data_IF_022857787702
#
_entry.id   IF_022857787702
#
_cell.length_a   1.000
_cell.length_b   1.000
_cell.length_c   1.000
_cell.angle_alpha   90.00
_cell.angle_beta   90.00
_cell.angle_gamma   90.00
#
_symmetry.space_group_name_H-M   'P 1'
#
loop_
_entity.id
_entity.type
_entity.pdbx_description
1 polymer ?
#
# COMPACT_ATOMS: atom_id res chain seq x y z
N UNK A 1 26.57 14.89 26.25
CA UNK A 1 26.43 13.17 26.83
C UNK A 1 27.72 12.81 27.00
N UNK A 2 29.13 13.17 26.28
CA UNK A 2 30.50 12.80 26.37
C UNK A 2 30.98 12.95 28.25
N UNK A 3 30.90 14.36 28.51
CA UNK A 3 30.69 14.55 29.96
C UNK A 3 29.83 13.73 31.03
N UNK A 4 28.47 13.49 31.28
CA UNK A 4 28.15 12.61 31.50
C UNK A 4 28.45 11.19 31.59
N UNK A 5 29.22 10.44 30.40
CA UNK A 5 29.70 9.20 31.35
C UNK A 5 30.94 9.39 31.49
N UNK A 6 31.85 10.41 31.55
CA UNK A 6 33.16 11.03 32.06
C UNK A 6 32.78 10.78 33.37
N UNK A 7 31.42 11.91 33.99
CA UNK A 7 31.13 11.81 35.17
C UNK A 7 31.17 10.52 35.76
N UNK A 8 29.94 9.62 35.13
CA UNK A 8 29.95 8.21 35.73
C UNK A 8 30.86 7.33 35.77
N UNK A 9 31.93 7.55 35.00
CA UNK A 9 33.47 6.89 35.13
C UNK A 9 34.06 7.40 36.45
N UNK A 10 33.93 8.78 36.59
CA UNK A 10 34.35 8.78 38.37
C UNK A 10 33.57 8.54 39.23
N UNK A 11 32.35 8.59 38.71
CA UNK A 11 30.92 8.72 40.57
C UNK A 11 30.74 6.94 40.88
N UNK A 12 30.68 5.87 39.70
CA UNK A 12 30.51 4.79 39.21
C UNK A 12 31.60 3.55 39.55
N UNK A 13 31.77 3.95 37.70
CA UNK A 13 32.94 3.10 37.37
C UNK A 13 33.76 2.99 36.36
N UNK A 14 34.96 3.09 35.64
CA UNK A 14 34.93 3.06 34.09
C UNK A 14 34.45 1.80 33.57
N UNK A 15 34.15 0.84 33.91
CA UNK A 15 33.37 0.03 33.22
C UNK A 15 32.04 -0.20 32.84
N UNK A 16 31.45 0.66 33.98
CA UNK A 16 29.57 0.88 33.52
C UNK A 16 29.90 1.94 32.77
N UNK A 17 30.43 3.04 32.83
CA UNK A 17 31.00 4.05 31.83
C UNK A 17 30.84 4.10 30.24
N UNK A 18 31.99 2.47 30.00
CA UNK A 18 32.33 2.14 28.85
C UNK A 18 31.24 1.16 28.31
N UNK A 19 30.15 0.31 28.89
CA UNK A 19 29.16 -0.21 28.46
C UNK A 19 28.21 0.31 28.31
N UNK A 20 27.50 1.95 29.31
CA UNK A 20 26.88 3.13 28.61
C UNK A 20 27.37 3.46 26.84
N UNK A 21 28.52 3.95 27.06
CA UNK A 21 29.00 3.85 25.93
C UNK A 21 28.39 3.10 24.76
N UNK A 22 29.24 1.52 24.66
CA UNK A 22 28.50 0.45 24.00
C UNK A 22 27.25 0.71 23.79
N UNK A 23 26.35 0.97 24.26
CA UNK A 23 24.69 0.64 23.99
C UNK A 23 24.49 2.28 23.62
N UNK A 24 25.10 3.32 23.98
CA UNK A 24 25.00 4.09 22.84
C UNK A 24 25.30 4.54 21.47
N UNK A 25 26.09 3.66 21.06
CA UNK A 25 27.04 3.34 19.95
C UNK A 25 26.23 2.38 18.83
N UNK A 26 25.30 1.22 20.07
CA UNK A 26 24.62 0.40 19.56
C UNK A 26 23.21 1.08 18.74
N UNK A 27 22.70 2.12 19.58
CA UNK A 27 21.32 2.46 19.50
C UNK A 27 21.38 3.74 18.94
N UNK A 28 22.26 4.04 18.08
CA UNK A 28 22.64 5.12 17.09
C UNK A 28 22.61 4.48 16.23
N UNK A 29 23.40 3.44 15.93
CA UNK A 29 23.34 2.52 14.18
C UNK A 29 21.79 1.88 13.97
N UNK A 30 21.34 1.17 14.93
CA UNK A 30 20.16 1.31 15.34
C UNK A 30 19.16 2.42 14.81
N UNK A 31 19.23 3.65 14.71
CA UNK A 31 18.60 4.75 14.91
C UNK A 31 18.51 5.35 13.27
N UNK A 32 19.97 4.79 12.94
CA UNK A 32 20.18 5.26 11.46
C UNK A 32 20.01 4.41 10.63
N UNK A 33 19.82 2.93 11.07
CA UNK A 33 19.30 1.70 9.89
C UNK A 33 17.51 2.23 9.81
N UNK A 34 17.05 2.28 10.81
CA UNK A 34 15.73 2.53 11.08
C UNK A 34 15.17 4.12 10.19
N UNK A 35 16.22 5.36 10.25
CA UNK A 35 15.79 6.39 9.54
C UNK A 35 16.34 6.12 7.89
N UNK A 36 17.41 4.96 8.04
CA UNK A 36 17.37 5.02 6.49
C UNK A 36 15.70 3.72 5.93
N UNK A 37 15.32 3.25 6.94
CA UNK A 37 14.49 2.29 6.12
C UNK A 37 12.97 3.36 5.95
N UNK A 38 12.84 4.34 6.88
CA UNK A 38 11.99 5.09 7.32
C UNK A 38 12.13 6.50 5.65
N UNK A 39 13.17 6.60 5.20
CA UNK A 39 13.75 7.50 4.04
C UNK A 39 13.17 7.29 2.75
N UNK A 40 14.39 5.39 2.26
CA UNK A 40 13.94 4.84 1.07
C UNK A 40 12.75 3.88 1.52
N UNK A 41 12.35 3.56 2.66
CA UNK A 41 10.91 2.67 2.61
C UNK A 41 9.70 3.84 2.61
N UNK A 42 9.64 5.08 3.12
CA UNK A 42 8.70 5.83 3.83
C UNK A 42 8.29 5.52 5.01
N UNK A 43 7.69 6.37 5.75
CA UNK A 43 6.48 6.39 6.72
C UNK A 43 5.07 5.32 6.54
N UNK A 44 5.02 5.36 5.23
CA UNK A 44 3.48 4.50 4.85
C UNK A 44 4.36 4.30 3.28
N UNK A 45 4.77 2.83 3.01
CA UNK A 45 5.33 1.74 2.10
C UNK A 45 3.47 1.53 1.80
N UNK A 46 2.88 2.06 0.59
CA UNK A 46 1.68 1.69 0.12
C UNK A 46 2.16 0.80 -1.31
N UNK A 47 3.56 1.27 -1.78
CA UNK A 47 4.05 0.52 -2.92
C UNK A 47 4.53 -1.03 -2.68
N UNK A 48 5.09 -1.05 -1.60
CA UNK A 48 5.99 -2.49 -1.25
C UNK A 48 4.61 -3.25 -0.86
N UNK A 49 3.36 -2.59 -0.11
CA UNK A 49 1.95 -3.77 0.77
C UNK A 49 1.26 -4.17 -0.62
N UNK A 50 1.43 -3.01 -1.93
CA UNK A 50 0.43 -3.21 -3.64
C UNK A 50 1.62 -3.89 -3.69
N UNK A 51 2.62 -4.26 -3.93
CA UNK A 51 3.57 -5.12 -4.61
C UNK A 51 3.30 -6.39 -4.02
N UNK A 52 3.35 -6.49 -2.66
CA UNK A 52 3.33 -7.63 -1.71
C UNK A 52 2.11 -8.20 -1.80
N UNK A 53 0.50 -7.60 -1.90
CA UNK A 53 -0.58 -8.74 -2.33
C UNK A 53 -0.71 -8.30 -3.44
N UNK A 54 0.38 -7.98 -4.38
CA UNK A 54 -0.13 -8.52 -6.10
C UNK A 54 0.60 -9.87 -5.72
N UNK A 55 1.92 -9.79 -5.39
CA UNK A 55 2.60 -11.14 -5.50
C UNK A 55 2.14 -12.61 -4.83
N UNK A 56 1.12 -12.26 -3.74
CA UNK A 56 0.40 -12.55 -2.68
C UNK A 56 -0.97 -13.49 -4.04
N UNK A 57 -1.23 -12.59 -4.62
CA UNK A 57 -2.49 -12.82 -5.64
C UNK A 57 -1.47 -13.99 -6.77
N UNK A 58 -0.41 -13.61 -7.25
CA UNK A 58 0.31 -14.14 -8.29
C UNK A 58 0.14 -15.86 -8.37
N UNK A 59 0.92 -15.90 -6.73
CA UNK A 59 1.00 -17.29 -5.90
C UNK A 59 -0.77 -17.81 -5.65
N UNK A 60 -1.37 -17.73 -5.52
CA UNK A 60 -2.62 -17.99 -6.04
C UNK A 60 -3.38 -18.21 -6.77
N UNK A 61 -3.01 -17.38 -8.03
CA UNK A 61 -3.10 -18.05 -9.81
C UNK A 61 -2.76 -18.61 -10.32
N UNK A 62 -1.06 -19.11 -9.58
CA UNK A 62 -0.63 -20.16 -9.98
C UNK A 62 -0.38 -21.44 -9.50
N UNK A 63 -0.91 -21.62 -8.27
CA UNK A 63 -0.89 -22.93 -7.48
C UNK A 63 -2.36 -23.52 -7.38
N UNK A 64 -3.73 -23.01 -7.88
CA UNK A 64 -4.68 -23.37 -7.46
C UNK A 64 -5.19 -23.67 -9.14
N UNK A 65 -5.56 -24.30 -9.40
CA UNK A 65 -6.82 -24.60 -10.92
C UNK A 65 -8.59 -23.58 -10.81
N UNK A 66 -8.17 -23.06 -12.42
CA UNK A 66 -9.20 -22.00 -12.18
C UNK A 66 -10.58 -22.29 -11.66
N UNK A 67 -11.21 -22.25 -10.91
CA UNK A 67 -12.98 -22.10 -10.52
C UNK A 67 -14.15 -21.69 -11.39
N UNK A 68 -14.09 -22.86 -12.76
CA UNK A 68 -14.82 -22.48 -13.72
C UNK A 68 -16.47 -21.58 -12.99
N UNK A 69 -17.31 -22.03 -11.90
CA UNK A 69 -18.44 -21.23 -11.44
C UNK A 69 -17.94 -20.27 -10.81
N UNK A 70 -16.98 -20.01 -10.22
CA UNK A 70 -17.11 -18.23 -10.04
C UNK A 70 -16.84 -17.33 -11.56
N UNK A 71 -16.23 -17.94 -12.30
CA UNK A 71 -15.97 -17.14 -13.17
C UNK A 71 -17.29 -17.04 -14.29
N UNK A 72 -18.37 -18.08 -14.15
CA UNK A 72 -19.66 -17.85 -14.52
C UNK A 72 -20.76 -16.66 -13.85
N UNK A 73 -20.41 -16.94 -12.78
CA UNK A 73 -21.28 -16.12 -11.93
C UNK A 73 -21.01 -14.61 -11.57
N UNK A 74 -19.62 -14.00 -11.37
CA UNK A 74 -19.33 -13.29 -11.24
C UNK A 74 -18.39 -12.40 -12.39
N UNK A 75 -17.63 -13.39 -13.19
CA UNK A 75 -16.42 -13.23 -14.02
C UNK A 75 -16.73 -11.86 -15.12
N UNK A 76 -17.72 -11.77 -16.07
CA UNK A 76 -18.04 -10.67 -16.76
C UNK A 76 -18.51 -9.56 -15.86
N UNK A 77 -18.66 -9.41 -14.70
CA UNK A 77 -18.79 -7.96 -13.62
C UNK A 77 -17.74 -7.60 -13.80
N UNK A 78 -17.26 -8.73 -12.82
CA UNK A 78 -15.38 -8.31 -12.49
C UNK A 78 -14.70 -7.41 -14.13
N UNK A 79 -14.79 -8.04 -15.09
CA UNK A 79 -14.27 -7.69 -16.28
C UNK A 79 -14.82 -6.05 -16.74
N UNK A 80 -16.20 -5.71 -16.68
CA UNK A 80 -16.99 -4.91 -17.01
C UNK A 80 -16.11 -3.96 -15.67
N UNK A 81 -15.99 -3.95 -14.54
CA UNK A 81 -15.49 -3.16 -13.85
C UNK A 81 -13.91 -2.92 -14.19
N UNK A 82 -13.47 -3.80 -14.57
CA UNK A 82 -11.70 -3.58 -15.24
C UNK A 82 -12.00 -2.11 -16.63
N UNK A 83 -12.82 -2.33 -16.87
CA UNK A 83 -13.20 -1.43 -18.13
C UNK A 83 -13.54 -0.70 -17.65
N UNK A 84 -14.92 -0.24 -16.68
CA UNK A 84 -15.02 1.11 -15.83
C UNK A 84 -13.88 1.65 -15.42
N UNK A 85 -12.78 1.20 -15.01
CA UNK A 85 -11.50 1.61 -14.32
C UNK A 85 -10.67 2.04 -15.35
N UNK A 86 -10.68 1.30 -16.88
CA UNK A 86 -9.38 2.19 -17.62
C UNK A 86 -10.27 3.26 -18.34
N UNK A 87 -11.50 3.39 -18.27
CA UNK A 87 -12.90 4.27 -18.85
C UNK A 87 -12.24 5.36 -17.97
N UNK A 88 -12.13 5.36 -16.72
CA UNK A 88 -12.02 6.84 -15.64
C UNK A 88 -10.40 7.09 -16.02
N UNK A 89 -9.99 6.01 -15.79
CA UNK A 89 -8.36 6.80 -16.26
C UNK A 89 -7.97 7.33 -17.52
N UNK A 90 -8.55 6.92 -18.56
CA UNK A 90 -8.31 7.86 -19.77
C UNK A 90 -9.36 9.01 -19.93
N UNK A 91 -10.44 9.26 -19.30
CA UNK A 91 -11.20 10.20 -19.00
C UNK A 91 -10.21 11.18 -18.32
N UNK A 92 -10.02 11.05 -17.17
CA UNK A 92 -9.08 12.01 -16.18
C UNK A 92 -7.76 12.34 -17.21
N UNK A 93 -7.12 11.65 -17.93
CA UNK A 93 -6.00 11.83 -18.88
C UNK A 93 -6.53 12.89 -19.87
N UNK A 94 -8.10 12.23 -20.37
CA UNK A 94 -8.34 13.34 -21.60
C UNK A 94 -8.54 14.44 -21.09
N UNK A 95 -9.25 15.15 -19.33
CA UNK A 95 -8.98 16.04 -19.32
C UNK A 95 -7.98 17.22 -18.67
N UNK A 96 -7.22 16.36 -18.29
CA UNK A 96 -5.70 17.20 -17.95
C UNK A 96 -5.15 17.07 -19.30
N UNK A 97 -5.05 16.56 -20.25
CA UNK A 97 -5.00 17.53 -21.61
C UNK A 97 -5.46 18.08 -22.27
N UNK A 98 -6.79 18.77 -22.11
CA UNK A 98 -7.62 19.19 -23.07
C UNK A 98 -7.80 20.32 -22.29
N UNK A 99 -7.48 20.53 -20.82
CA UNK A 99 -8.10 21.50 -20.09
C UNK A 99 -6.67 22.23 -19.14
N UNK A 100 -6.41 23.37 -19.41
CA UNK A 100 -5.29 24.55 -18.47
C UNK A 100 -5.64 24.00 -17.09
N UNK A 101 -4.85 24.10 -15.98
CA UNK A 101 -4.40 24.32 -14.94
C UNK A 101 -5.48 25.47 -14.20
N UNK A 102 -6.87 24.70 -13.59
CA UNK A 102 -7.45 25.25 -13.43
C UNK A 102 -8.38 24.52 -11.73
N UNK A 103 -8.59 25.49 -10.99
CA UNK A 103 -9.61 24.60 -10.12
C UNK A 103 -11.07 24.23 -10.64
N UNK A 104 -11.53 24.65 -11.74
CA UNK A 104 -12.79 24.09 -12.10
C UNK A 104 -12.59 22.43 -13.08
N UNK A 105 -11.16 22.46 -13.32
CA UNK A 105 -10.60 21.05 -14.02
C UNK A 105 -10.38 20.03 -12.85
N UNK A 106 -10.18 20.47 -11.75
CA UNK A 106 -9.83 19.60 -9.91
C UNK A 106 -10.56 18.98 -9.84
N UNK A 107 -12.16 20.23 -10.00
CA UNK A 107 -13.66 19.83 -9.73
C UNK A 107 -14.18 19.02 -10.66
N UNK A 108 -13.92 18.71 -12.09
CA UNK A 108 -14.02 18.26 -12.69
C UNK A 108 -13.62 16.56 -12.64
N UNK A 109 -12.49 16.37 -12.46
CA UNK A 109 -11.49 15.08 -11.97
C UNK A 109 -12.10 14.52 -10.50
N UNK A 110 -12.68 15.55 -9.91
CA UNK A 110 -12.83 14.97 -8.82
C UNK A 110 -14.34 14.13 -8.50
N UNK A 111 -14.99 14.71 -9.86
CA UNK A 111 -16.70 13.91 -9.88
C UNK A 111 -16.62 13.04 -10.99
N UNK A 112 -15.61 12.77 -11.68
CA UNK A 112 -15.25 11.28 -12.49
C UNK A 112 -15.57 10.20 -11.45
N UNK A 113 -13.83 10.69 -10.73
CA UNK A 113 -13.46 9.87 -9.64
C UNK A 113 -14.73 9.40 -8.49
N UNK A 114 -15.83 10.52 -8.19
CA UNK A 114 -16.70 9.93 -7.36
C UNK A 114 -17.73 9.27 -7.72
N UNK A 115 -17.84 9.74 -8.97
CA UNK A 115 -19.75 8.84 -9.84
C UNK A 115 -18.45 7.36 -9.87
N UNK A 116 -16.91 7.65 -10.84
CA UNK A 116 -16.99 6.22 -11.01
C UNK A 116 -16.65 5.03 -10.17
N UNK A 117 -16.57 6.02 -9.02
CA UNK A 117 -16.64 4.99 -7.72
C UNK A 117 -17.57 4.40 -6.94
N UNK A 118 -18.86 4.89 -6.90
CA UNK A 118 -20.46 4.64 -6.72
C UNK A 118 -20.46 3.54 -8.07
N UNK A 119 -20.36 4.00 -9.11
CA UNK A 119 -20.44 2.96 -10.37
C UNK A 119 -19.59 1.44 -10.25
N UNK A 120 -18.61 1.71 -9.61
CA UNK A 120 -18.30 0.30 -9.55
C UNK A 120 -18.95 -0.36 -8.24
N UNK A 121 -18.59 0.08 -7.00
CA UNK A 121 -19.25 -0.28 -5.71
C UNK A 121 -21.23 -1.05 -6.33
N UNK A 122 -21.38 -0.08 -6.95
CA UNK A 122 -23.08 -0.91 -7.75
C UNK A 122 -22.59 -2.17 -8.01
N UNK A 123 -21.71 -2.43 -8.86
CA UNK A 123 -21.32 -3.60 -10.26
C UNK A 123 -20.74 -4.24 -9.56
N UNK A 124 -19.21 -4.44 -8.79
CA UNK A 124 -18.71 -4.96 -8.12
C UNK A 124 -19.05 -6.02 -6.57
N UNK A 125 -19.78 -4.94 -5.82
CA UNK A 125 -20.37 -5.39 -4.34
C UNK A 125 -21.45 -6.76 -4.72
N UNK A 126 -22.29 -6.67 -5.69
CA UNK A 126 -23.35 -7.76 -6.08
C UNK A 126 -22.15 -9.12 -6.83
N UNK A 127 -21.37 -8.98 -7.73
CA UNK A 127 -20.43 -9.68 -8.06
C UNK A 127 -19.43 -10.12 -6.75
N UNK A 128 -19.18 -9.86 -6.22
CA UNK A 128 -17.93 -10.55 -5.08
C UNK A 128 -18.97 -11.37 -4.01
N UNK A 129 -20.50 -10.68 -3.65
CA UNK A 129 -21.02 -11.64 -2.83
C UNK A 129 -21.42 -13.13 -3.82
N UNK A 130 -21.77 -12.94 -4.91
CA UNK A 130 -22.30 -13.92 -5.78
C UNK A 130 -20.49 -15.13 -5.68
N UNK A 131 -19.53 -14.46 -5.66
CA UNK A 131 -18.43 -15.16 -6.13
C UNK A 131 -18.12 -16.05 -5.08
N UNK A 132 -18.02 -15.30 -3.60
CA UNK A 132 -17.66 -15.51 -2.45
C UNK A 132 -18.42 -16.69 -2.17
N UNK A 133 -20.47 -16.86 -2.21
CA UNK A 133 -20.97 -17.44 -2.21
C UNK A 133 -20.62 -19.17 -2.61
N UNK A 134 -19.76 -18.70 -3.80
CA UNK A 134 -19.08 -20.13 -4.16
C UNK A 134 -17.99 -21.21 -3.26
N UNK A 135 -18.15 -21.70 -3.09
CA UNK A 135 -17.41 -22.65 -2.10
C UNK A 135 -16.29 -23.41 -2.71
N UNK A 136 -15.03 -22.98 -2.82
CA UNK A 136 -13.80 -23.23 -3.66
C UNK A 136 -13.36 -25.03 -3.14
N UNK A 137 -14.10 -25.53 -2.36
CA UNK A 137 -13.83 -26.58 -1.30
C UNK A 137 -14.88 -27.26 -1.77
N UNK A 138 -14.51 -28.27 -3.66
CA UNK A 138 -14.76 -29.96 -3.50
C UNK A 138 -13.39 -30.52 -4.73
#
# INVERSE_FOLDING_TARGET
MLGLIILVGFLQSWSIALSILCFCLISAVMTMGANIQWGYAGLINFGIMGYTALGGLAAVLVSVPPVREAWQVGGLNMILCAFLIALMVFSIRFIIKKYKKSNKRNYGIALVIIVGLILLRLISGPAIESIEAVSPAT
#
